data_IF_941524121993
#
_entry.id   IF_941524121993
#
_cell.length_a   1.000
_cell.length_b   1.000
_cell.length_c   1.000
_cell.angle_alpha   90.00
_cell.angle_beta   90.00
_cell.angle_gamma   90.00
#
_symmetry.space_group_name_H-M   'P 1'
#
loop_
_entity.id
_entity.type
_entity.pdbx_description
1 polymer ?
#
# COMPACT_ATOMS: atom_id res chain seq x y z
N UNK A 1 16.11 8.95 -25.61
CA UNK A 1 16.35 9.36 -24.19
C UNK A 1 15.17 8.61 -24.04
N UNK A 2 15.31 7.31 -23.19
CA UNK A 2 13.96 6.34 -22.85
C UNK A 2 14.53 6.71 -21.49
N UNK A 3 14.14 7.66 -20.43
CA UNK A 3 14.36 7.31 -18.71
C UNK A 3 13.41 6.55 -18.54
N UNK A 4 13.93 5.29 -18.18
CA UNK A 4 13.78 3.91 -17.53
C UNK A 4 13.15 4.40 -16.06
N UNK A 5 11.96 4.86 -15.85
CA UNK A 5 11.60 4.94 -14.59
C UNK A 5 11.51 3.33 -13.21
N UNK A 6 12.44 3.01 -13.70
CA UNK A 6 12.87 1.96 -12.74
C UNK A 6 12.63 2.04 -11.07
N UNK A 7 11.56 2.69 -10.65
CA UNK A 7 10.94 3.18 -9.51
C UNK A 7 10.06 1.72 -8.70
N UNK A 8 9.35 1.77 -8.08
CA UNK A 8 8.65 0.83 -7.43
C UNK A 8 7.45 0.63 -7.79
N UNK A 9 7.19 -0.63 -8.58
CA UNK A 9 5.93 -0.30 -9.80
C UNK A 9 4.87 -1.21 -8.76
N UNK A 10 3.75 -0.46 -8.88
CA UNK A 10 1.99 -1.37 -8.27
C UNK A 10 2.11 -2.39 -9.12
N UNK A 11 1.91 -3.42 -8.67
CA UNK A 11 1.53 -4.73 -9.35
C UNK A 11 0.48 -4.91 -8.94
N UNK A 12 -0.17 -4.71 -7.60
CA UNK A 12 -1.91 -4.70 -7.69
C UNK A 12 -2.52 -4.41 -6.42
N UNK A 13 -3.37 -5.28 -6.02
CA UNK A 13 -4.07 -4.66 -4.85
C UNK A 13 -4.74 -5.69 -4.44
N UNK A 14 -4.94 -5.86 -2.35
CA UNK A 14 -5.14 -7.22 -1.91
C UNK A 14 -6.12 -6.65 -0.90
N UNK A 15 -7.79 -7.37 -0.82
CA UNK A 15 -8.42 -7.03 0.47
C UNK A 15 -8.28 -8.32 1.24
N UNK A 16 -8.60 -7.84 2.30
CA UNK A 16 -8.51 -8.86 3.41
C UNK A 16 -9.45 -8.43 4.27
N UNK A 17 -10.02 -8.86 5.42
CA UNK A 17 -11.03 -8.79 6.64
C UNK A 17 -10.17 -7.15 7.68
N UNK A 18 -10.81 -6.04 7.55
CA UNK A 18 -10.19 -4.50 8.27
C UNK A 18 -9.20 -4.05 7.77
N UNK A 19 -8.53 -4.65 5.94
CA UNK A 19 -7.41 -4.11 5.76
C UNK A 19 -7.67 -4.12 4.11
N UNK A 20 -7.05 -3.22 2.98
CA UNK A 20 -6.76 -2.54 1.86
C UNK A 20 -5.12 -2.45 1.75
N UNK A 21 -4.68 -3.23 1.01
CA UNK A 21 -3.03 -2.88 0.64
C UNK A 21 -2.91 -3.42 -0.97
N UNK A 22 -1.78 -2.34 -1.28
CA UNK A 22 -0.83 -2.71 -2.79
C UNK A 22 -0.03 -3.41 -2.54
N UNK A 23 0.44 -4.38 -3.35
CA UNK A 23 1.91 -4.94 -3.33
C UNK A 23 2.55 -4.23 -4.70
N UNK A 24 3.55 -4.02 -3.79
CA UNK A 24 4.53 -3.12 -4.60
C UNK A 24 5.46 -3.88 -5.22
N UNK A 25 5.98 -3.98 -6.33
CA UNK A 25 7.68 -5.10 -6.92
C UNK A 25 8.79 -3.77 -6.56
N UNK A 26 9.22 -3.62 -5.88
CA UNK A 26 11.03 -3.66 -5.80
C UNK A 26 11.59 -4.22 -6.74
N UNK A 27 11.90 -3.80 -8.17
CA UNK A 27 12.81 -4.19 -9.05
C UNK A 27 14.05 -4.75 -9.30
N UNK A 28 14.86 -3.63 -8.21
CA UNK A 28 16.21 -3.56 -7.40
C UNK A 28 16.27 -4.48 -6.69
N UNK A 29 15.57 -4.50 -5.68
CA UNK A 29 15.66 -5.67 -4.48
C UNK A 29 15.09 -7.14 -5.12
N UNK A 30 14.24 -7.01 -6.02
CA UNK A 30 13.20 -8.60 -6.13
C UNK A 30 12.39 -8.57 -5.53
N UNK A 31 12.27 -7.95 -4.43
CA UNK A 31 11.52 -8.13 -3.64
C UNK A 31 9.72 -7.49 -3.80
N UNK A 32 8.64 -8.42 -3.18
CA UNK A 32 7.36 -7.61 -2.90
C UNK A 32 7.50 -7.00 -1.83
N UNK A 33 6.78 -5.44 -1.43
CA UNK A 33 6.33 -4.98 -0.28
C UNK A 33 5.05 -4.71 -0.23
N UNK A 34 4.13 -4.77 1.05
CA UNK A 34 3.16 -4.15 0.87
C UNK A 34 3.23 -2.88 1.56
N UNK A 35 2.06 -2.57 1.03
CA UNK A 35 1.40 -0.95 1.67
C UNK A 35 0.15 -0.58 1.92
N UNK A 36 -0.04 -0.35 2.99
CA UNK A 36 -2.08 -0.07 3.25
C UNK A 36 -1.93 0.88 3.01
N UNK A 37 -3.56 1.12 2.07
CA UNK A 37 -3.87 1.99 1.55
C UNK A 37 -4.97 2.62 2.80
N UNK A 38 -5.78 1.24 3.24
CA UNK A 38 -7.07 1.60 3.96
C UNK A 38 -6.74 0.21 5.11
N UNK A 39 -6.70 1.16 6.21
CA UNK A 39 -7.21 -0.31 7.25
C UNK A 39 -8.01 0.24 8.81
N UNK A 40 -9.08 -0.65 8.73
CA UNK A 40 -10.14 -0.67 9.66
C UNK A 40 -9.29 -0.54 10.93
N UNK A 41 -9.61 0.94 11.75
CA UNK A 41 -9.39 1.65 12.86
C UNK A 41 -10.66 1.90 14.27
N UNK A 42 -10.09 1.35 15.13
CA UNK A 42 -11.01 1.00 16.31
C UNK A 42 -11.54 3.12 16.18
N UNK A 43 -12.83 3.62 16.20
CA UNK A 43 -13.28 4.73 16.16
C UNK A 43 -12.59 5.73 17.44
N UNK A 44 -12.01 6.19 17.76
CA UNK A 44 -11.49 6.94 18.72
C UNK A 44 -12.40 8.24 18.72
N UNK A 45 -13.86 8.00 19.05
CA UNK A 45 -14.25 9.61 19.05
C UNK A 45 -13.91 9.99 20.62
N UNK A 46 -13.35 11.12 20.41
CA UNK A 46 -13.55 11.96 21.27
C UNK A 46 -14.87 13.29 21.00
N UNK A 47 -15.76 13.17 22.26
CA UNK A 47 -17.19 13.61 21.95
C UNK A 47 -17.07 15.43 21.77
N UNK A 48 -18.32 15.45 20.60
CA UNK A 48 -17.97 16.94 20.58
C UNK A 48 -18.92 17.41 21.54
N UNK A 49 -18.26 18.76 22.18
CA UNK A 49 -18.85 19.12 22.93
C UNK A 49 -19.89 20.01 22.83
#
# INVERSE_FOLDING_TARGET
MTVELHGAEVRGLAICPGRVFRYVFDSRRKRFRTVDVLKLTKATRKPAA
#
